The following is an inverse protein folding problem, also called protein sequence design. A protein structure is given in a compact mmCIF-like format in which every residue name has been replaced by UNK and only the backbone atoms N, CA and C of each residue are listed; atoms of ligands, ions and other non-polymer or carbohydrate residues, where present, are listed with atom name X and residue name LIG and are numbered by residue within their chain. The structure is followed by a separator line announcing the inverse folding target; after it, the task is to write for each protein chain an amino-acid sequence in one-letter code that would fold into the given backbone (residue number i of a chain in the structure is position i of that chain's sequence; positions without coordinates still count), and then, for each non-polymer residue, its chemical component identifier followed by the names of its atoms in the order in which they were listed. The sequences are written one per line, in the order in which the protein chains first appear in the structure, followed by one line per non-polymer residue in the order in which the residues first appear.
data_IF_204232359735
#
_entry.id   IF_204232359735
#
_cell.length_a   1.000
_cell.length_b   1.000
_cell.length_c   1.000
_cell.angle_alpha   90.00
_cell.angle_beta   90.00
_cell.angle_gamma   90.00
#
_symmetry.space_group_name_H-M   'P 1'
#
loop_
_entity.id
_entity.type
_entity.pdbx_description
1 polymer ?
#
# COMPACT_ATOMS: atom_id res chain seq x y z
N UNK A 1 -5.03 -31.14 23.93
CA UNK A 1 -5.18 -30.23 24.75
C UNK A 1 -5.67 -29.23 24.26
N UNK A 2 -5.83 -29.13 23.02
CA UNK A 2 -6.38 -27.84 22.14
C UNK A 2 -7.75 -28.04 22.15
N UNK A 3 -8.31 -28.93 22.47
CA UNK A 3 -10.14 -29.47 22.44
C UNK A 3 -10.45 -28.31 23.74
N UNK A 4 -9.73 -28.06 24.78
CA UNK A 4 -10.15 -27.09 25.95
C UNK A 4 -9.64 -25.76 25.48
N UNK A 5 -9.46 -25.25 24.42
CA UNK A 5 -8.74 -23.95 23.89
C UNK A 5 -9.64 -22.82 24.46
N UNK A 6 -11.13 -23.32 24.49
CA UNK A 6 -12.02 -22.57 23.95
C UNK A 6 -12.51 -21.99 25.75
N UNK A 7 -12.72 -23.08 26.72
CA UNK A 7 -12.79 -22.57 28.06
C UNK A 7 -11.69 -21.51 28.68
N UNK A 8 -10.59 -22.39 28.57
CA UNK A 8 -9.39 -21.41 28.90
C UNK A 8 -8.93 -20.11 28.49
N UNK A 9 -9.64 -19.69 27.31
CA UNK A 9 -9.75 -18.31 26.59
C UNK A 9 -10.83 -18.05 27.44
N UNK A 10 -11.65 -18.37 27.18
CA UNK A 10 -12.80 -17.59 28.25
C UNK A 10 -12.46 -17.57 29.81
N UNK A 11 -12.46 -18.27 30.46
CA UNK A 11 -11.21 -17.75 31.84
C UNK A 11 -10.31 -16.70 31.64
N UNK A 12 -9.48 -16.95 30.20
CA UNK A 12 -8.19 -15.49 30.40
C UNK A 12 -9.29 -14.24 30.39
N UNK A 13 -10.27 -14.47 29.37
CA UNK A 13 -10.78 -12.58 28.89
C UNK A 13 -11.42 -12.63 30.84
N UNK A 14 -12.89 -13.35 30.71
CA UNK A 14 -13.85 -12.92 31.55
C UNK A 14 -13.78 -12.87 32.94
N UNK A 15 -12.38 -13.77 33.59
CA UNK A 15 -12.37 -13.86 35.22
C UNK A 15 -11.39 -12.63 35.87
N UNK A 16 -12.08 -12.23 36.49
CA UNK A 16 -11.63 -10.75 37.80
C UNK A 16 -10.33 -11.10 38.31
N UNK A 17 -9.97 -12.23 38.41
CA UNK A 17 -9.27 -12.44 39.27
C UNK A 17 -7.48 -13.08 38.44
N UNK A 18 -6.56 -11.75 38.68
CA UNK A 18 -5.58 -12.30 38.01
C UNK A 18 -4.47 -13.12 37.89
N UNK A 19 -4.76 -13.96 39.09
CA UNK A 19 -3.59 -14.99 39.20
C UNK A 19 -4.33 -16.34 38.60
N UNK A 20 -5.68 -16.34 38.46
CA UNK A 20 -6.46 -17.82 37.60
C UNK A 20 -6.50 -16.79 36.15
N UNK A 21 -6.15 -15.81 35.45
CA UNK A 21 -6.13 -15.38 34.05
C UNK A 21 -4.24 -15.96 33.84
N UNK A 22 -3.97 -15.58 34.66
CA UNK A 22 -2.01 -16.23 34.22
C UNK A 22 -2.12 -17.58 33.80
N UNK A 23 -2.65 -18.19 34.69
CA UNK A 23 -2.57 -19.55 34.55
C UNK A 23 -3.57 -20.28 33.65
N UNK A 24 -4.44 -19.59 33.57
CA UNK A 24 -5.35 -19.74 31.73
C UNK A 24 -4.57 -19.32 30.28
N UNK A 25 -4.44 -18.82 30.77
CA UNK A 25 -2.91 -17.82 29.79
C UNK A 25 -1.76 -19.07 29.42
N UNK A 26 -0.99 -19.44 30.51
CA UNK A 26 -0.31 -20.45 30.50
C UNK A 26 -0.70 -21.79 29.71
N UNK A 27 -2.17 -22.27 30.29
CA UNK A 27 -2.75 -23.27 29.95
C UNK A 27 -2.91 -23.63 28.35
N UNK A 28 -3.40 -22.27 27.85
CA UNK A 28 -3.99 -22.15 26.37
C UNK A 28 -2.88 -21.96 25.60
N UNK A 29 -1.59 -21.25 26.28
CA UNK A 29 -0.49 -21.26 25.19
C UNK A 29 -0.32 -22.80 25.16
N UNK A 30 0.03 -23.21 26.21
CA UNK A 30 0.14 -24.82 26.09
C UNK A 30 -0.50 -25.75 25.23
N UNK A 31 -1.68 -25.24 25.42
CA UNK A 31 -3.10 -26.10 24.76
C UNK A 31 -2.48 -25.83 22.39
N UNK A 32 -1.87 -24.35 22.48
CA UNK A 32 -1.86 -24.05 20.95
C UNK A 32 -0.31 -24.25 20.49
N UNK A 33 0.23 -24.70 21.52
CA UNK A 33 1.68 -25.16 20.92
C UNK A 33 1.56 -26.67 21.12
N UNK A 34 0.69 -27.51 21.38
CA UNK A 34 0.41 -28.79 21.58
C UNK A 34 0.21 -29.49 20.35
N UNK A 35 -0.52 -28.62 19.33
CA UNK A 35 -0.75 -29.06 17.50
C UNK A 35 -0.08 -29.08 16.56
N UNK A 36 1.29 -28.67 17.68
CA UNK A 36 2.83 -28.37 16.28
C UNK A 36 2.60 -27.39 15.39
N UNK A 37 1.79 -26.77 15.45
CA UNK A 37 1.45 -25.73 14.73
C UNK A 37 2.26 -24.44 14.63
N UNK A 38 2.70 -24.10 15.91
CA UNK A 38 3.95 -22.74 16.86
C UNK A 38 5.22 -23.82 16.81
N UNK A 39 5.32 -24.43 16.14
CA UNK A 39 6.84 -25.34 16.42
C UNK A 39 8.34 -24.72 16.13
N UNK A 40 8.30 -23.20 16.52
CA UNK A 40 9.22 -22.47 15.55
C UNK A 40 9.15 -20.80 16.35
N UNK A 41 8.14 -20.77 16.73
CA UNK A 41 7.60 -19.06 17.49
C UNK A 41 6.61 -19.20 18.23
N UNK A 42 7.23 -19.24 19.81
CA UNK A 42 5.99 -19.15 20.60
C UNK A 42 5.54 -17.61 20.49
N UNK A 43 5.99 -16.40 20.38
CA UNK A 43 5.54 -15.03 20.58
C UNK A 43 4.23 -15.06 19.15
N UNK A 44 4.19 -16.15 18.37
CA UNK A 44 3.23 -15.77 17.16
C UNK A 44 1.83 -16.31 18.29
N UNK A 45 1.81 -16.80 19.30
CA UNK A 45 0.75 -16.93 19.95
C UNK A 45 0.77 -16.46 20.61
N UNK A 46 1.45 -15.36 21.45
CA UNK A 46 1.47 -14.17 22.12
C UNK A 46 0.73 -13.07 21.33
N UNK A 47 1.24 -13.06 20.18
CA UNK A 47 0.25 -12.31 19.33
C UNK A 47 -1.47 -12.30 19.16
N UNK A 48 -1.48 -14.05 18.79
CA UNK A 48 -3.02 -14.04 18.78
C UNK A 48 -3.31 -13.49 20.18
N UNK A 49 -3.16 -13.89 21.40
CA UNK A 49 -3.73 -13.61 22.29
C UNK A 49 -3.90 -11.96 22.65
N UNK A 50 -2.88 -10.85 22.10
CA UNK A 50 -2.95 -9.65 22.33
C UNK A 50 -3.86 -8.81 21.97
N UNK A 51 -4.33 -9.47 20.77
CA UNK A 51 -5.49 -9.04 20.22
C UNK A 51 -6.91 -9.65 20.56
N UNK A 52 -7.01 -10.35 20.92
CA UNK A 52 -8.22 -10.91 21.62
C UNK A 52 -8.93 -9.97 22.51
N UNK A 53 -10.51 -9.72 21.92
CA UNK A 53 -11.27 -8.84 22.45
C UNK A 53 -11.18 -9.06 23.93
N UNK A 54 -11.04 -8.08 24.68
CA UNK A 54 -11.44 -8.25 25.85
C UNK A 54 -9.74 -8.45 26.85
N UNK A 55 -9.05 -8.99 25.84
CA UNK A 55 -7.69 -9.30 27.24
C UNK A 55 -7.22 -7.77 27.21
N UNK A 56 -7.57 -8.12 28.60
CA UNK A 56 -6.63 -6.61 29.61
C UNK A 56 -5.26 -6.80 30.14
N UNK A 57 -4.09 -5.86 29.65
CA UNK A 57 -3.22 -6.58 29.99
C UNK A 57 -3.05 -5.50 31.13
N UNK A 58 -3.54 -4.24 31.65
CA UNK A 58 -3.34 -3.61 33.25
C UNK A 58 -4.77 -2.88 33.19
N UNK A 59 -4.64 -2.59 34.98
CA UNK A 59 -5.51 -2.26 35.77
C UNK A 59 -6.30 -0.74 35.24
N UNK A 60 -7.61 -0.79 34.12
CA UNK A 60 -8.01 0.44 34.03
C UNK A 60 -10.03 0.13 34.61
N UNK A 61 -10.45 1.07 35.02
CA UNK A 61 -12.18 1.30 35.46
C UNK A 61 -12.80 1.40 35.21
N UNK A 62 -13.95 1.46 34.59
CA UNK A 62 -14.94 1.73 33.92
C UNK A 62 -14.86 1.44 32.79
N UNK A 63 -16.16 0.93 31.98
CA UNK A 63 -17.57 1.15 32.79
C UNK A 63 -18.65 0.28 32.07
N UNK A 64 -19.48 -0.20 32.95
CA UNK A 64 -20.31 -1.44 32.34
C UNK A 64 -22.41 -0.16 32.11
N UNK A 65 -22.06 -0.56 30.79
CA UNK A 65 -23.14 -0.18 29.88
C UNK A 65 -23.62 -0.19 28.35
N UNK A 66 -22.53 -1.52 28.22
CA UNK A 66 -22.78 -1.77 26.56
C UNK A 66 -22.44 -3.31 26.32
N UNK A 67 -22.65 -3.62 27.57
CA UNK A 67 -21.40 -5.29 27.41
C UNK A 67 -22.40 -6.42 25.98
N UNK A 68 -23.82 -6.96 26.42
CA UNK A 68 -24.35 -8.04 25.91
C UNK A 68 -23.99 -7.95 24.58
N UNK A 69 -24.01 -6.98 23.69
CA UNK A 69 -23.68 -6.75 21.90
C UNK A 69 -22.15 -6.74 21.59
N UNK A 70 -21.22 -6.63 22.69
CA UNK A 70 -19.94 -6.74 22.81
C UNK A 70 -19.55 -8.06 23.27
N UNK A 71 -20.59 -9.01 24.06
CA UNK A 71 -20.24 -10.50 24.49
C UNK A 71 -20.31 -11.46 23.55
N UNK A 72 -21.33 -11.18 22.85
CA UNK A 72 -21.88 -12.05 21.65
C UNK A 72 -20.57 -12.07 19.83
N UNK A 73 -20.27 -10.74 19.91
CA UNK A 73 -18.80 -10.65 19.00
C UNK A 73 -17.84 -10.99 19.53
N UNK A 74 -17.29 -10.84 20.87
CA UNK A 74 -16.11 -11.27 21.53
C UNK A 74 -16.00 -13.50 21.41
N UNK A 75 -17.04 -14.21 21.54
CA UNK A 75 -17.48 -15.27 21.55
C UNK A 75 -17.35 -15.78 20.12
N UNK A 76 -17.77 -14.48 19.10
CA UNK A 76 -17.73 -15.15 17.42
C UNK A 76 -16.05 -15.12 17.25
N UNK A 77 -15.59 -14.19 17.25
CA UNK A 77 -14.10 -13.94 17.80
C UNK A 77 -12.98 -15.38 18.31
N UNK A 78 -13.23 -15.44 19.55
CA UNK A 78 -12.69 -16.66 20.13
C UNK A 78 -13.14 -18.11 19.70
N UNK A 79 -14.78 -18.46 19.22
CA UNK A 79 -14.82 -18.99 18.78
C UNK A 79 -14.12 -19.34 17.09
N UNK A 80 -13.85 -18.35 16.54
CA UNK A 80 -13.06 -18.18 14.98
C UNK A 80 -11.55 -19.00 15.03
N UNK A 81 -10.85 -18.27 16.38
CA UNK A 81 -9.29 -19.31 16.88
C UNK A 81 -9.37 -20.04 17.51
N UNK A 82 -10.61 -20.87 18.12
CA UNK A 82 -10.42 -22.45 18.15
C UNK A 82 -10.50 -22.87 17.41
N UNK A 83 -11.15 -22.76 16.31
CA UNK A 83 -11.92 -23.19 15.03
C UNK A 83 -10.28 -23.41 14.20
N UNK A 84 -9.84 -22.96 14.61
CA UNK A 84 -8.54 -22.12 13.42
C UNK A 84 -7.56 -23.48 14.19
N UNK A 85 -7.37 -23.48 15.11
CA UNK A 85 -6.42 -24.25 16.04
C UNK A 85 -6.57 -25.61 16.19
N UNK A 86 -7.84 -25.85 16.20
CA UNK A 86 -8.41 -27.30 16.13
C UNK A 86 -8.35 -27.55 14.46
N UNK A 87 -8.17 -26.89 13.52
CA UNK A 87 -8.19 -27.11 12.21
C UNK A 87 -6.67 -27.39 11.79
N UNK A 88 -5.81 -27.13 12.57
CA UNK A 88 -4.65 -27.03 12.29
C UNK A 88 -4.05 -28.07 12.54
N UNK A 89 -4.66 -28.58 14.29
CA UNK A 89 -4.11 -29.08 14.46
C UNK A 89 -4.53 -30.86 14.49
N UNK A 90 -5.49 -30.68 13.58
CA UNK A 90 -6.04 -31.59 13.35
C UNK A 90 -5.22 -32.06 11.70
N UNK A 91 -4.69 -31.59 10.56
CA UNK A 91 -4.39 -31.19 9.14
C UNK A 91 -3.12 -30.96 9.50
N UNK A 92 -2.34 -30.64 10.04
CA UNK A 92 -1.05 -30.27 10.56
C UNK A 92 0.34 -30.15 8.84
N UNK A 93 -0.06 -31.74 8.65
CA UNK A 93 0.86 -31.76 7.41
C UNK A 93 0.33 -30.81 6.29
N UNK A 94 -1.50 -31.00 6.12
CA UNK A 94 -1.54 -30.35 4.61
C UNK A 94 -1.24 -28.97 4.75
N UNK A 95 -1.50 -27.82 5.98
CA UNK A 95 -1.01 -26.60 6.65
C UNK A 95 0.69 -26.72 6.08
N UNK A 96 1.33 -27.36 6.16
CA UNK A 96 2.89 -27.19 6.33
C UNK A 96 3.21 -27.13 4.79
N UNK A 97 2.64 -28.01 4.00
CA UNK A 97 2.77 -28.26 2.93
C UNK A 97 1.78 -27.50 2.14
N UNK A 98 1.06 -26.35 2.31
CA UNK A 98 0.83 -25.42 1.70
C UNK A 98 1.36 -24.45 1.87
N UNK A 99 2.00 -24.24 2.84
CA UNK A 99 3.45 -22.76 3.50
C UNK A 99 4.46 -23.01 2.15
N UNK A 100 4.90 -24.68 2.38
CA UNK A 100 6.02 -25.03 1.45
C UNK A 100 5.85 -24.54 0.19
N UNK A 101 4.64 -24.97 -0.55
CA UNK A 101 3.88 -25.12 -1.68
C UNK A 101 4.05 -23.50 -2.48
N UNK A 102 3.60 -22.45 -1.71
CA UNK A 102 3.17 -21.58 -1.82
C UNK A 102 4.78 -20.77 -1.75
N UNK A 103 5.36 -20.54 -0.79
CA UNK A 103 7.04 -20.27 -0.79
C UNK A 103 7.75 -20.82 -1.68
N UNK A 104 7.26 -22.11 -2.25
CA UNK A 104 8.07 -22.47 -3.60
C UNK A 104 7.99 -21.60 -5.17
N UNK A 105 6.83 -20.47 -4.61
CA UNK A 105 6.94 -19.41 -6.02
C UNK A 105 7.31 -18.04 -5.77
N UNK A 106 8.13 -18.23 -4.44
CA UNK A 106 8.70 -16.81 -4.22
C UNK A 106 10.53 -17.43 -5.08
N UNK A 107 10.43 -16.86 -5.85
CA UNK A 107 12.04 -17.36 -6.46
C UNK A 107 13.14 -16.94 -5.81
N UNK A 108 13.14 -15.53 -4.72
CA UNK A 108 14.44 -15.82 -4.44
C UNK A 108 14.61 -16.27 -2.57
N UNK A 109 13.60 -16.79 -2.28
CA UNK A 109 13.62 -17.46 -0.87
C UNK A 109 13.52 -19.14 -0.89
N UNK A 110 13.51 -20.08 -2.09
CA UNK A 110 13.52 -21.23 -1.95
C UNK A 110 14.04 -22.18 -0.86
N UNK A 111 15.27 -21.39 -0.03
CA UNK A 111 15.74 -22.25 0.75
C UNK A 111 15.82 -22.25 2.30
N UNK A 112 14.89 -20.90 2.54
CA UNK A 112 14.83 -20.10 3.46
C UNK A 112 13.62 -20.66 5.04
N UNK A 113 13.90 -21.22 6.19
CA UNK A 113 12.91 -21.97 6.86
C UNK A 113 12.14 -20.41 7.25
N UNK A 114 10.31 -20.62 7.24
CA UNK A 114 9.44 -19.19 7.80
C UNK A 114 9.65 -19.20 8.96
N UNK A 115 9.62 -18.04 9.38
CA UNK A 115 9.75 -17.77 10.61
C UNK A 115 8.53 -17.30 11.42
N UNK A 116 7.19 -17.70 10.49
CA UNK A 116 6.27 -17.78 10.98
C UNK A 116 5.21 -19.33 10.29
N UNK A 117 4.27 -19.75 11.39
CA UNK A 117 3.73 -20.56 11.45
C UNK A 117 2.63 -20.74 10.28
N UNK A 118 2.66 -22.58 10.03
CA UNK A 118 0.63 -22.89 9.00
C UNK A 118 -0.05 -22.49 9.62
N UNK A 119 -0.38 -22.05 10.71
CA UNK A 119 -1.40 -21.25 11.19
C UNK A 119 -2.10 -19.93 10.59
N UNK A 120 -1.01 -19.09 10.12
CA UNK A 120 -1.33 -18.11 8.99
C UNK A 120 -1.79 -18.14 7.84
N UNK A 121 -1.38 -19.35 7.50
CA UNK A 121 -2.28 -19.85 6.15
C UNK A 121 -3.64 -20.22 6.32
N UNK A 122 -3.96 -21.00 7.71
CA UNK A 122 -5.26 -21.58 7.92
C UNK A 122 -6.29 -20.27 8.37
N UNK A 123 -5.88 -19.10 8.99
CA UNK A 123 -6.21 -17.95 9.30
C UNK A 123 -6.97 -17.42 7.64
N UNK A 124 -5.48 -17.46 7.46
CA UNK A 124 -6.25 -16.53 5.78
C UNK A 124 -7.14 -17.48 4.98
N UNK A 125 -7.13 -18.82 4.93
CA UNK A 125 -8.58 -19.66 4.19
C UNK A 125 -9.21 -19.14 4.90
N UNK A 126 -9.54 -19.64 6.53
CA UNK A 126 -10.94 -19.02 7.43
C UNK A 126 -11.32 -17.29 6.87
N UNK A 127 -10.65 -16.52 7.07
CA UNK A 127 -10.69 -15.31 6.42
C UNK A 127 -11.47 -14.90 5.24
N UNK A 128 -11.11 -15.64 4.28
CA UNK A 128 -11.41 -15.39 2.71
C UNK A 128 -12.76 -16.36 3.14
N UNK A 129 -12.81 -17.71 3.43
CA UNK A 129 -14.61 -17.81 3.25
C UNK A 129 -15.18 -17.32 4.62
N UNK A 130 -14.64 -16.38 5.12
CA UNK A 130 -15.53 -15.52 6.04
C UNK A 130 -16.14 -14.48 5.21
N UNK A 131 -15.26 -14.00 4.62
CA UNK A 131 -15.47 -12.59 3.45
C UNK A 131 -16.52 -13.53 2.40
N UNK A 132 -16.82 -14.54 2.40
CA UNK A 132 -17.42 -14.29 1.08
C UNK A 132 -18.74 -14.54 1.48
N UNK A 133 -19.83 -14.66 0.19
CA UNK A 133 -21.17 -14.49 -0.03
C UNK A 133 -22.05 -15.60 1.40
N UNK A 134 -21.08 -17.05 1.20
CA UNK A 134 -21.75 -17.96 1.82
C UNK A 134 -21.80 -18.08 3.32
N UNK A 135 -20.96 -16.79 4.14
CA UNK A 135 -20.78 -16.90 5.35
C UNK A 135 -22.16 -16.82 6.31
N UNK A 136 -22.62 -17.57 6.08
CA UNK A 136 -24.05 -16.95 7.64
C UNK A 136 -23.83 -16.48 8.44
N UNK A 137 -23.17 -15.65 9.33
CA UNK A 137 -22.51 -14.29 10.01
C UNK A 137 -22.92 -13.19 9.97
N UNK A 138 -23.55 -12.66 11.08
CA UNK A 138 -23.89 -10.92 10.77
C UNK A 138 -22.50 -10.04 9.84
N UNK A 139 -23.11 -8.94 9.81
CA UNK A 139 -21.57 -8.19 9.41
C UNK A 139 -20.95 -7.47 10.37
N UNK A 140 -21.34 -7.31 11.66
CA UNK A 140 -20.68 -6.82 12.71
C UNK A 140 -19.39 -7.98 13.36
N UNK A 141 -19.88 -9.13 13.30
CA UNK A 141 -18.93 -10.19 13.48
C UNK A 141 -18.16 -10.18 12.66
N UNK A 142 -18.51 -10.69 10.91
CA UNK A 142 -17.61 -10.82 10.12
C UNK A 142 -16.21 -9.27 10.11
N UNK A 143 -16.54 -8.12 10.44
CA UNK A 143 -15.34 -6.92 10.49
C UNK A 143 -14.85 -7.35 12.36
N UNK A 144 -15.32 -7.99 13.06
CA UNK A 144 -14.93 -7.81 14.20
C UNK A 144 -13.51 -9.30 14.21
N UNK A 145 -13.88 -10.13 13.59
CA UNK A 145 -13.09 -10.96 13.52
C UNK A 145 -11.85 -10.73 12.30
N UNK A 146 -12.43 -10.08 11.51
CA UNK A 146 -11.21 -9.52 10.37
C UNK A 146 -10.62 -8.44 11.10
N UNK A 147 -11.30 -7.34 12.41
CA UNK A 147 -10.07 -6.36 12.76
C UNK A 147 -9.06 -7.34 13.48
N UNK A 148 -9.56 -8.12 14.24
CA UNK A 148 -8.69 -9.21 15.23
C UNK A 148 -7.89 -9.52 14.58
N UNK A 149 -8.49 -10.39 12.88
CA UNK A 149 -6.92 -11.21 12.26
C UNK A 149 -6.16 -9.71 11.88
N UNK A 150 -6.28 -9.22 11.69
CA UNK A 150 -5.52 -8.09 10.42
C UNK A 150 -4.40 -7.21 11.88
N UNK A 151 -5.18 -7.20 12.87
CA UNK A 151 -4.17 -6.71 13.95
C UNK A 151 -2.72 -7.66 14.04
N UNK A 152 -3.60 -9.06 14.63
CA UNK A 152 -2.53 -9.67 14.41
C UNK A 152 -1.72 -9.81 13.88
N UNK A 153 -2.45 -9.71 12.18
CA UNK A 153 -0.98 -9.94 11.09
C UNK A 153 -0.20 -8.75 10.84
N UNK A 154 -0.52 -7.87 11.12
CA UNK A 154 0.11 -6.36 11.15
C UNK A 154 0.99 -6.58 12.12
N UNK A 155 1.17 -7.26 13.01
CA UNK A 155 2.19 -6.99 14.45
C UNK A 155 2.57 -8.18 13.74
N UNK A 156 2.48 -9.03 13.91
CA UNK A 156 3.22 -10.19 12.84
C UNK A 156 4.29 -9.58 11.84
N UNK A 157 3.67 -9.29 10.99
CA UNK A 157 4.44 -8.43 9.93
C UNK A 157 5.31 -7.54 10.32
N UNK A 158 5.56 -6.95 11.47
CA UNK A 158 6.44 -5.66 12.03
C UNK A 158 7.34 -6.58 12.73
N UNK A 159 7.35 -8.11 13.45
CA UNK A 159 8.25 -8.38 14.14
C UNK A 159 8.64 -9.58 13.53
N UNK A 160 8.89 -9.58 12.28
CA UNK A 160 9.55 -10.49 11.08
C UNK A 160 11.12 -10.28 11.52
N UNK A 161 11.70 -10.94 10.90
CA UNK A 161 13.05 -10.83 11.37
C UNK A 161 13.76 -10.61 9.22
N UNK A 162 12.93 -11.62 8.40
CA UNK A 162 12.80 -11.08 6.91
C UNK A 162 11.95 -10.72 6.41
N UNK A 163 11.46 -9.36 6.09
CA UNK A 163 10.74 -8.71 5.45
C UNK A 163 10.16 -8.78 4.81
N UNK A 164 10.84 -10.14 3.59
CA UNK A 164 10.05 -10.39 2.17
C UNK A 164 9.01 -11.64 2.11
N UNK A 165 9.47 -12.25 3.38
CA UNK A 165 8.29 -14.22 3.70
C UNK A 165 7.10 -13.95 3.49
N UNK A 166 7.04 -13.47 4.94
CA UNK A 166 5.69 -13.03 5.23
C UNK A 166 4.51 -12.43 4.61
N UNK A 167 5.02 -11.18 3.93
CA UNK A 167 4.22 -10.50 3.21
C UNK A 167 3.91 -11.17 1.77
N UNK A 168 5.07 -11.59 1.09
CA UNK A 168 5.05 -12.14 -0.07
C UNK A 168 4.01 -13.38 -0.22
N UNK A 169 3.93 -14.57 1.05
CA UNK A 169 3.07 -15.35 1.61
C UNK A 169 1.66 -14.87 1.51
N UNK A 170 1.77 -13.99 2.30
CA UNK A 170 0.14 -12.96 2.38
C UNK A 170 -0.38 -12.78 0.81
N UNK A 171 0.08 -12.46 0.52
CA UNK A 171 -0.10 -11.85 -0.96
C UNK A 171 -0.43 -12.80 -2.16
N UNK A 172 0.51 -13.83 -2.10
CA UNK A 172 0.00 -15.38 -3.16
C UNK A 172 -1.40 -15.77 -2.57
N UNK A 173 -1.40 -15.96 -1.49
CA UNK A 173 -2.67 -16.17 -0.93
C UNK A 173 -4.21 -15.27 -1.05
N UNK A 174 -3.81 -14.16 -0.73
CA UNK A 174 -5.01 -13.32 -1.11
C UNK A 174 -5.45 -12.82 -2.43
N UNK A 175 -4.18 -12.96 -3.37
CA UNK A 175 -4.36 -12.28 -4.45
C UNK A 175 -4.87 -13.59 -5.68
N UNK A 176 -4.48 -14.95 -5.61
CA UNK A 176 -5.11 -15.98 -5.70
C UNK A 176 -6.54 -16.02 -5.50
N UNK A 177 -6.97 -15.39 -4.58
CA UNK A 177 -8.55 -15.43 -4.11
C UNK A 177 -9.38 -14.03 -4.96
N UNK A 178 -8.80 -13.05 -5.47
CA UNK A 178 -8.91 -12.25 -5.78
C UNK A 178 -9.31 -12.20 -7.23
N UNK A 179 -8.52 -13.13 -8.17
CA UNK A 179 -8.40 -13.19 -9.29
C UNK A 179 -9.67 -14.43 -9.58
N UNK A 180 -9.84 -15.10 -8.65
CA UNK A 180 -11.17 -15.87 -8.56
C UNK A 180 -12.36 -15.11 -8.38
N UNK A 181 -12.35 -14.15 -7.92
CA UNK A 181 -14.04 -13.38 -7.13
C UNK A 181 -14.04 -12.39 -8.44
N UNK A 182 -12.31 -11.87 -9.21
CA UNK A 182 -12.95 -10.99 -10.48
C UNK A 182 -13.24 -11.58 -11.91
N UNK A 183 -13.37 -12.85 -11.54
CA UNK A 183 -13.76 -13.89 -13.36
C UNK A 183 -15.42 -13.60 -13.02
N UNK A 184 -16.27 -13.40 -11.67
CA UNK A 184 -17.58 -13.55 -11.59
C UNK A 184 -18.64 -12.42 -11.82
N UNK A 185 -17.92 -11.23 -12.78
CA UNK A 185 -18.70 -10.00 -12.22
C UNK A 185 -17.57 -9.31 -13.75
N UNK A 186 -18.76 -8.79 -14.97
CA UNK A 186 -18.38 -8.57 -16.25
C UNK A 186 -17.91 -7.24 -16.08
N UNK A 187 -16.74 -7.52 -16.65
CA UNK A 187 -15.78 -5.94 -17.13
C UNK A 187 -14.54 -5.56 -16.38
N UNK A 188 -13.36 -5.89 -17.30
CA UNK A 188 -11.59 -5.60 -16.36
C UNK A 188 -11.49 -4.15 -16.27
N UNK A 189 -12.46 -3.39 -15.33
CA UNK A 189 -12.07 -2.81 -14.19
C UNK A 189 -10.72 -2.58 -13.71
N UNK A 190 -9.92 -1.69 -13.45
CA UNK A 190 -8.63 -1.44 -12.91
C UNK A 190 -8.79 -1.95 -11.65
N UNK A 191 -8.13 -2.74 -10.54
CA UNK A 191 -8.41 -2.75 -9.38
C UNK A 191 -7.71 -1.57 -8.73
N UNK A 192 -8.01 -0.46 -7.89
CA UNK A 192 -7.72 0.52 -7.15
C UNK A 192 -7.67 -0.09 -5.61
N UNK A 193 -6.64 -0.18 -5.31
CA UNK A 193 -5.57 -0.15 -3.94
C UNK A 193 -6.05 0.92 -2.73
N UNK A 194 -6.04 0.79 -1.74
CA UNK A 194 -6.26 1.42 -0.85
C UNK A 194 -5.70 2.87 -0.78
N UNK A 195 -3.92 2.73 -1.10
CA UNK A 195 -3.31 3.28 -0.79
C UNK A 195 -3.65 4.68 -1.76
N UNK A 196 -4.16 4.43 -3.33
CA UNK A 196 -4.71 5.71 -4.07
C UNK A 196 -5.84 5.92 -3.79
N UNK A 197 -6.71 5.56 -2.95
CA UNK A 197 -7.60 6.22 -1.83
C UNK A 197 -7.67 7.83 -1.54
N UNK A 198 -6.27 7.63 -1.40
CA UNK A 198 -6.56 9.03 -0.07
C UNK A 198 -6.76 10.40 -1.22
N UNK A 199 -7.58 11.18 -0.57
CA UNK A 199 -8.08 12.45 -1.40
C UNK A 199 -8.91 12.09 -2.53
N UNK A 200 -9.40 10.98 -2.81
CA UNK A 200 -10.23 10.40 -3.74
C UNK A 200 -9.39 10.65 -5.05
N UNK A 201 -7.82 10.29 -5.42
CA UNK A 201 -6.63 10.91 -6.20
C UNK A 201 -6.96 9.24 -7.25
N UNK A 202 -7.43 8.39 -6.92
CA UNK A 202 -8.13 7.71 -8.01
C UNK A 202 -9.10 7.62 -8.93
N UNK A 203 -9.96 8.56 -8.33
CA UNK A 203 -11.36 9.27 -9.17
C UNK A 203 -10.88 10.39 -10.35
N UNK A 204 -9.57 10.52 -10.18
CA UNK A 204 -9.13 11.37 -11.21
C UNK A 204 -8.11 11.44 -11.90
N UNK A 205 -7.18 10.00 -11.37
CA UNK A 205 -6.46 9.90 -11.93
C UNK A 205 -6.31 9.19 -13.33
N UNK A 206 -5.61 9.48 -14.39
CA UNK A 206 -5.47 7.87 -15.73
C UNK A 206 -4.86 7.24 -15.18
N UNK A 207 -4.12 6.57 -14.55
CA UNK A 207 -3.86 5.12 -13.95
C UNK A 207 -4.73 4.54 -13.25
N UNK A 208 -5.54 5.04 -12.78
CA UNK A 208 -6.64 4.65 -11.62
C UNK A 208 -8.11 4.52 -12.37
N UNK A 209 -8.13 5.51 -13.28
CA UNK A 209 -9.79 5.37 -13.68
C UNK A 209 -10.06 4.24 -14.62
N UNK A 210 -11.43 4.27 -14.46
CA UNK A 210 -11.83 3.21 -15.46
C UNK A 210 -12.02 3.55 -16.84
N UNK A 211 -11.96 2.68 -17.93
CA UNK A 211 -11.93 3.58 -19.51
C UNK A 211 -13.44 3.81 -19.86
N UNK A 212 -13.86 5.34 -19.14
CA UNK A 212 -14.83 6.15 -19.11
C UNK A 212 -14.39 7.03 -20.12
N UNK A 213 -15.43 8.49 -20.35
CA UNK A 213 -15.33 9.17 -21.37
C UNK A 213 -14.24 10.48 -20.75
N UNK A 214 -14.08 10.63 -19.58
CA UNK A 214 -13.21 11.28 -18.91
C UNK A 214 -11.81 10.90 -18.90
N UNK A 215 -11.57 9.22 -18.59
CA UNK A 215 -10.41 8.79 -19.06
C UNK A 215 -9.99 9.14 -20.72
N UNK A 216 -10.63 8.62 -21.58
CA UNK A 216 -10.81 9.00 -23.32
C UNK A 216 -10.05 10.17 -23.59
N UNK A 217 -11.14 11.32 -23.04
CA UNK A 217 -10.31 12.83 -22.97
C UNK A 217 -9.23 13.26 -22.46
N UNK A 218 -8.50 12.58 -21.06
CA UNK A 218 -7.27 12.67 -20.90
C UNK A 218 -6.31 12.19 -21.42
N UNK A 219 -6.66 10.85 -22.03
CA UNK A 219 -5.73 9.69 -22.94
C UNK A 219 -5.44 11.06 -23.95
N UNK A 220 -6.65 11.18 -24.75
CA UNK A 220 -6.48 11.83 -26.57
C UNK A 220 -5.89 13.18 -26.26
N UNK A 221 -5.84 13.55 -24.69
CA UNK A 221 -5.12 14.86 -24.85
C UNK A 221 -3.86 15.18 -24.18
N UNK A 222 -2.94 13.72 -23.45
CA UNK A 222 -2.19 13.22 -23.77
C UNK A 222 -1.30 13.08 -24.79
N UNK A 223 -2.09 12.27 -25.58
CA UNK A 223 -1.58 11.79 -26.50
C UNK A 223 -0.84 13.10 -27.56
N UNK A 224 -2.19 13.52 -28.03
CA UNK A 224 -2.07 14.66 -28.58
C UNK A 224 -0.90 15.91 -28.42
N UNK A 225 -0.66 15.84 -27.21
CA UNK A 225 0.36 17.37 -27.12
C UNK A 225 1.67 17.17 -26.24
N UNK A 226 2.14 15.72 -26.10
CA UNK A 226 3.17 15.25 -25.25
C UNK A 226 3.95 14.03 -26.34
N UNK A 227 2.61 13.28 -26.79
CA UNK A 227 3.43 11.72 -27.35
C UNK A 227 3.14 11.58 -28.61
N UNK A 228 2.78 12.55 -29.49
CA UNK A 228 3.17 12.67 -31.16
C UNK A 228 4.19 12.44 -31.19
N UNK A 229 4.55 11.94 -32.84
CA UNK A 229 6.00 11.76 -32.97
C UNK A 229 6.45 13.58 -33.19
N UNK A 230 5.44 13.96 -33.97
CA UNK A 230 5.86 15.38 -34.23
C UNK A 230 6.42 15.98 -32.75
N UNK A 231 5.82 15.79 -31.64
CA UNK A 231 5.81 16.93 -30.54
C UNK A 231 7.42 15.69 -29.78
N UNK A 232 7.70 14.39 -29.86
CA UNK A 232 9.00 13.84 -29.45
C UNK A 232 9.85 14.43 -30.23
N UNK A 233 10.20 14.90 -31.41
CA UNK A 233 10.94 14.90 -32.53
C UNK A 233 11.06 16.66 -32.04
N UNK A 234 10.04 17.62 -31.91
CA UNK A 234 10.55 19.18 -31.47
C UNK A 234 11.20 19.15 -30.34
N UNK A 235 11.15 18.37 -28.92
CA UNK A 235 12.09 17.78 -28.40
C UNK A 235 13.21 17.57 -28.06
N UNK A 236 13.65 17.03 -29.12
CA UNK A 236 14.79 16.19 -29.29
C UNK A 236 15.80 17.14 -28.83
N UNK A 237 16.38 18.63 -29.48
CA UNK A 237 16.93 19.24 -29.00
C UNK A 237 17.13 19.64 -27.63
N UNK A 238 16.05 19.50 -26.72
CA UNK A 238 15.58 19.65 -25.47
C UNK A 238 16.61 18.29 -24.87
N UNK A 239 16.16 17.30 -25.24
CA UNK A 239 16.78 16.09 -24.35
C UNK A 239 18.06 16.37 -24.42
N UNK A 240 18.67 16.81 -25.77
CA UNK A 240 20.07 16.98 -25.87
C UNK A 240 20.81 17.67 -25.22
N UNK A 241 19.88 18.64 -25.09
CA UNK A 241 20.11 20.35 -24.30
C UNK A 241 20.97 19.03 -22.94
N UNK A 242 19.87 18.78 -22.09
CA UNK A 242 19.70 18.10 -20.92
C UNK A 242 20.82 16.58 -20.59
N UNK A 243 20.93 16.15 -21.93
CA UNK A 243 22.16 15.12 -21.66
C UNK A 243 23.56 16.47 -21.78
N UNK A 244 23.48 16.92 -22.38
CA UNK A 244 24.83 17.80 -22.55
C UNK A 244 24.96 18.74 -21.23
N UNK A 245 24.26 19.00 -20.66
CA UNK A 245 24.15 19.82 -19.00
C UNK A 245 24.71 18.60 -18.30
N UNK A 246 24.30 17.16 -18.30
CA UNK A 246 24.18 15.79 -17.55
C UNK A 246 26.05 16.30 -17.53
N UNK A 247 26.55 15.78 -18.66
CA UNK A 247 27.82 15.20 -19.51
C UNK A 247 28.60 16.45 -18.49
N UNK A 248 28.44 17.76 -19.09
CA UNK A 248 29.09 18.44 -18.45
C UNK A 248 29.52 19.17 -17.11
N UNK A 249 28.22 18.78 -16.08
CA UNK A 249 28.33 18.68 -14.70
C UNK A 249 29.04 17.00 -14.17
N UNK A 250 29.04 15.99 -14.84
CA UNK A 250 30.20 14.75 -14.33
C UNK A 250 31.43 15.09 -15.08
N UNK A 251 31.71 15.63 -15.87
CA UNK A 251 33.13 16.20 -16.19
C UNK A 251 33.62 17.14 -15.38
N UNK A 252 32.73 17.97 -14.75
CA UNK A 252 33.67 19.36 -14.20
C UNK A 252 34.15 18.46 -12.28
N UNK A 253 32.91 17.50 -12.32
CA UNK A 253 33.39 16.53 -10.69
C UNK A 253 34.41 15.80 -11.08
N UNK A 254 34.65 15.42 -12.54
CA UNK A 254 35.68 14.71 -12.90
C UNK A 254 36.91 15.43 -12.34
N UNK A 255 36.99 16.62 -13.14
CA UNK A 255 38.28 17.38 -12.82
C UNK A 255 38.49 18.38 -11.73
N UNK A 256 37.49 18.23 -10.61
CA UNK A 256 37.38 18.98 -9.46
C UNK A 256 37.85 17.61 -8.48
N UNK A 257 38.12 16.46 -9.18
CA UNK A 257 38.10 14.85 -7.99
C UNK A 257 37.39 14.63 -7.14
N UNK A 258 35.60 15.20 -7.82
CA UNK A 258 34.80 14.52 -6.54
C UNK A 258 34.25 13.47 -6.88
N UNK A 259 33.76 13.13 -5.75
CA UNK A 259 32.66 11.72 -6.04
C UNK A 259 30.91 12.59 -6.52
N UNK A 260 30.55 11.64 -7.34
CA UNK A 260 29.37 12.24 -8.20
C UNK A 260 28.40 10.92 -7.07
N UNK A 261 27.02 11.46 -7.27
CA UNK A 261 25.90 10.66 -7.17
C UNK A 261 25.08 10.42 -8.25
N UNK A 262 24.97 9.53 -9.24
CA UNK A 262 24.51 9.31 -10.62
C UNK A 262 23.21 9.26 -9.91
N UNK A 263 22.71 8.39 -9.27
CA UNK A 263 20.98 8.66 -8.92
C UNK A 263 20.43 9.69 -8.85
N UNK A 264 21.40 10.21 -7.68
CA UNK A 264 20.99 12.29 -8.29
C UNK A 264 20.81 12.63 -8.90
N UNK A 265 22.18 12.69 -10.08
CA UNK A 265 21.94 13.14 -11.16
C UNK A 265 20.94 12.83 -12.31
N UNK A 266 21.43 11.71 -12.53
CA UNK A 266 20.19 11.36 -13.61
C UNK A 266 18.84 11.45 -13.07
N UNK A 267 18.18 11.51 -11.44
CA UNK A 267 17.05 11.77 -11.25
C UNK A 267 17.14 12.92 -11.89
N UNK A 268 18.18 14.01 -11.46
CA UNK A 268 17.88 16.17 -11.82
C UNK A 268 17.49 16.17 -12.78
N UNK A 269 18.57 15.65 -13.74
CA UNK A 269 18.15 15.54 -15.17
C UNK A 269 17.25 15.12 -15.81
N UNK A 270 16.45 14.00 -16.02
CA UNK A 270 15.01 13.64 -16.04
C UNK A 270 14.23 14.54 -14.92
N UNK A 271 13.89 14.92 -13.93
CA UNK A 271 12.76 15.69 -13.63
C UNK A 271 13.03 17.22 -14.11
N UNK A 272 14.11 17.72 -14.47
CA UNK A 272 14.48 18.78 -15.23
C UNK A 272 14.05 19.02 -16.52
N UNK A 273 14.19 17.58 -17.39
CA UNK A 273 13.43 17.66 -18.68
C UNK A 273 12.45 17.45 -18.92
N UNK A 274 11.60 16.41 -18.00
CA UNK A 274 10.25 16.90 -17.88
C UNK A 274 9.58 17.60 -17.42
N UNK A 275 10.13 18.47 -16.69
CA UNK A 275 9.24 19.97 -16.36
C UNK A 275 9.22 21.11 -17.03
N UNK A 276 10.73 20.65 -18.21
CA UNK A 276 10.74 21.60 -18.76
C UNK A 276 9.48 21.24 -20.37
N UNK A 277 9.75 20.08 -20.55
CA UNK A 277 8.55 19.71 -21.79
C UNK A 277 7.19 19.93 -20.93
N UNK A 278 7.09 19.85 -19.91
CA UNK A 278 5.12 20.18 -19.68
C UNK A 278 5.07 21.40 -18.75
N UNK A 279 6.28 22.32 -18.45
CA UNK A 279 6.32 23.84 -18.16
C UNK A 279 6.94 24.95 -18.12
N UNK A 280 7.84 24.38 -19.06
CA UNK A 280 9.04 25.13 -19.69
C UNK A 280 9.66 25.57 -18.73
N UNK A 281 9.57 25.00 -17.61
CA UNK A 281 10.81 25.47 -16.11
C UNK A 281 11.75 24.06 -15.71
N UNK A 282 12.67 24.28 -15.53
CA UNK A 282 14.13 23.82 -15.12
C UNK A 282 13.98 23.72 -13.52
N UNK A 283 13.21 22.42 -12.64
CA UNK A 283 12.56 22.28 -12.05
C UNK A 283 13.78 22.60 -10.33
N UNK A 284 15.30 22.21 -10.81
CA UNK A 284 16.48 21.89 -10.69
C UNK A 284 16.88 23.49 -10.15
N UNK A 285 17.07 24.44 -11.22
CA UNK A 285 17.68 25.58 -11.83
C UNK A 285 16.58 26.71 -11.25
N UNK A 286 15.55 26.68 -10.90
CA UNK A 286 14.64 27.67 -10.86
C UNK A 286 13.94 27.48 -9.07
N UNK A 287 14.27 26.70 -8.45
CA UNK A 287 13.47 26.10 -7.22
C UNK A 287 14.47 25.56 -6.28
N UNK A 288 15.95 25.91 -7.21
CA UNK A 288 17.17 24.75 -6.02
C UNK A 288 17.10 23.22 -5.72
N UNK A 289 17.78 22.79 -4.54
CA UNK A 289 18.07 21.45 -5.12
C UNK A 289 17.47 20.92 -3.74
N UNK A 290 16.75 21.33 -2.71
CA UNK A 290 15.80 21.06 -1.81
C UNK A 290 15.14 20.36 -2.18
N UNK A 291 13.82 21.55 -3.20
CA UNK A 291 12.84 21.22 -3.87
C UNK A 291 12.88 19.42 -4.56
N UNK A 292 14.10 19.49 -5.23
CA UNK A 292 14.63 18.22 -6.32
C UNK A 292 14.39 17.16 -5.27
N UNK A 293 15.48 17.38 -4.24
CA UNK A 293 15.13 16.11 -3.05
C UNK A 293 13.87 16.01 -2.50
N UNK A 294 12.77 17.16 -1.92
CA UNK A 294 12.01 16.49 -1.26
C UNK A 294 10.82 15.79 -2.68
N UNK A 295 11.02 16.19 -3.55
CA UNK A 295 10.62 15.32 -4.97
C UNK A 295 10.59 14.26 -4.98
N UNK A 296 11.95 14.01 -5.26
CA UNK A 296 12.56 13.01 -5.52
C UNK A 296 12.31 11.44 -4.16
N UNK A 297 12.17 11.58 -2.60
CA UNK A 297 12.24 11.09 -1.39
C UNK A 297 10.45 11.25 -1.67
N UNK A 298 9.41 11.87 -2.20
CA UNK A 298 8.15 12.05 -2.24
C UNK A 298 8.22 10.96 -3.03
N UNK A 299 8.33 11.00 -4.55
CA UNK A 299 7.89 9.76 -5.17
C UNK A 299 8.68 8.51 -4.98
N UNK A 300 9.93 8.21 -4.38
CA UNK A 300 10.17 7.05 -3.95
C UNK A 300 9.22 6.28 -2.66
N UNK A 301 8.84 7.52 -1.82
CA UNK A 301 8.00 6.78 -0.77
C UNK A 301 6.42 6.39 -1.62
N UNK A 302 5.44 7.27 -2.38
CA UNK A 302 4.54 6.94 -3.35
C UNK A 302 5.01 5.30 -4.17
N UNK A 303 6.14 5.28 -4.27
CA UNK A 303 6.25 3.79 -4.95
C UNK A 303 6.65 2.73 -3.98
N UNK A 304 7.03 3.01 -2.60
CA UNK A 304 7.00 2.29 -1.58
C UNK A 304 5.69 1.52 -1.13
N UNK A 305 5.01 3.07 -0.81
CA UNK A 305 3.30 2.59 -0.44
C UNK A 305 2.54 1.86 -1.05
N UNK A 306 3.15 2.17 -2.83
CA UNK A 306 2.15 1.43 -3.63
C UNK A 306 2.34 0.28 -3.89
N UNK A 307 3.49 -0.20 -3.73
CA UNK A 307 3.99 -1.93 -3.47
C UNK A 307 3.86 -2.66 -2.38
N UNK A 308 3.81 -1.74 -1.29
CA UNK A 308 3.43 -2.62 -0.14
C UNK A 308 1.91 -3.39 -0.20
N UNK A 309 2.21 -4.63 0.09
CA UNK A 309 0.88 -5.22 0.37
C UNK A 309 0.12 -4.64 1.62
N UNK A 310 -0.76 -4.60 1.06
CA UNK A 310 -1.75 -3.70 2.23
C UNK A 310 -3.41 -4.29 2.37
N UNK A 311 -3.70 -5.01 3.72
CA UNK A 311 -4.49 -6.01 4.33
C UNK A 311 -5.84 -5.09 4.08
N UNK A 312 -6.07 -3.63 4.02
CA UNK A 312 -7.04 -3.24 3.45
C UNK A 312 -7.46 -3.21 2.23
N UNK A 313 -6.85 -4.03 1.15
CA UNK A 313 -6.82 -4.02 -0.12
C UNK A 313 -8.14 -5.61 -0.42
N UNK A 314 -7.43 -6.62 0.68
CA UNK A 314 -8.06 -7.67 0.66
C UNK A 314 -9.45 -7.85 1.82
N UNK A 315 -9.10 -7.01 2.89
CA UNK A 315 -10.70 -6.52 3.83
C UNK A 315 -11.08 -5.48 3.87
N UNK A 316 -12.02 -5.23 2.66
CA UNK A 316 -12.85 -3.75 2.97
C UNK A 316 -13.42 -3.48 4.36
N UNK A 317 -13.98 -4.14 4.90
CA UNK A 317 -14.32 -4.23 6.29
C UNK A 317 -14.15 -2.91 7.16
N UNK A 318 -12.35 -3.49 7.19
CA UNK A 318 -11.54 -2.77 8.27
C UNK A 318 -10.83 -1.23 7.08
N UNK A 319 -11.15 -1.05 6.02
CA UNK A 319 -10.74 -0.49 5.35
C UNK A 319 -10.47 1.25 6.29
N UNK A 320 -11.46 1.53 6.57
CA UNK A 320 -11.48 2.91 7.04
C UNK A 320 -10.17 2.82 8.27
N UNK A 321 -9.52 1.81 8.97
CA UNK A 321 -8.95 1.86 10.15
C UNK A 321 -7.45 2.28 9.73
N UNK A 322 -6.93 1.86 8.81
CA UNK A 322 -5.61 1.99 8.13
C UNK A 322 -4.69 1.22 8.29
N UNK A 323 -5.07 0.23 9.30
CA UNK A 323 -4.19 -0.56 10.29
C UNK A 323 -2.28 -0.84 9.88
N UNK A 324 -2.12 -0.63 8.43
CA UNK A 324 -0.64 -0.56 8.02
C UNK A 324 -0.35 0.78 8.27
N UNK A 325 -0.84 1.57 8.08
CA UNK A 325 -0.49 3.18 7.91
C UNK A 325 -0.14 3.53 6.62
N UNK A 326 -0.55 2.83 5.26
CA UNK A 326 -0.37 2.63 3.87
C UNK A 326 -1.09 4.04 3.79
N UNK A 327 -2.07 4.61 4.29
CA UNK A 327 -3.28 5.58 3.51
C UNK A 327 -2.39 6.91 4.20
N UNK A 328 -2.00 6.99 5.10
CA UNK A 328 -1.51 7.96 5.87
C UNK A 328 -0.07 8.33 5.40
N UNK A 329 0.91 7.16 4.68
CA UNK A 329 1.85 7.38 4.48
C UNK A 329 1.90 8.14 3.10
N UNK A 330 0.77 7.34 2.21
CA UNK A 330 0.65 7.83 0.85
C UNK A 330 -0.07 9.33 0.90
N UNK A 331 -0.82 9.90 1.76
CA UNK A 331 -0.85 11.37 2.46
C UNK A 331 -0.12 12.20 1.76
N UNK A 332 0.99 11.71 2.92
CA UNK A 332 2.26 12.78 3.49
C UNK A 332 2.67 13.17 2.10
N UNK A 333 3.12 12.05 1.24
CA UNK A 333 4.02 12.15 -0.28
C UNK A 333 2.83 12.74 -1.05
N UNK A 334 1.87 13.04 -0.89
CA UNK A 334 0.96 13.12 -2.25
C UNK A 334 0.99 14.82 -1.85
N UNK A 335 0.93 15.12 -0.51
CA UNK A 335 1.24 16.30 0.53
C UNK A 335 2.03 17.49 -0.05
N UNK A 336 3.69 16.93 -0.09
CA UNK A 336 4.86 17.16 -0.58
C UNK A 336 4.69 17.88 -1.96
N UNK A 337 4.04 16.43 -2.68
CA UNK A 337 3.74 16.61 -4.26
C UNK A 337 2.90 18.13 -4.58
N UNK A 338 1.92 18.15 -3.87
CA UNK A 338 0.92 19.13 -3.90
C UNK A 338 1.72 20.25 -3.47
N UNK A 339 2.53 20.58 -2.30
CA UNK A 339 3.02 21.88 -2.31
C UNK A 339 4.04 22.34 -3.68
N UNK A 340 4.80 21.18 -4.06
CA UNK A 340 5.81 21.39 -4.97
C UNK A 340 4.57 22.04 -6.21
N UNK A 341 3.85 21.16 -6.81
CA UNK A 341 3.20 21.68 -7.98
C UNK A 341 2.35 23.20 -7.48
N UNK A 342 1.72 23.21 -6.54
CA UNK A 342 0.93 24.99 -6.57
C UNK A 342 2.36 25.57 -6.59
N UNK A 343 3.23 25.42 -6.07
CA UNK A 343 4.49 26.59 -6.45
C UNK A 343 4.41 27.12 -7.87
N UNK A 344 4.55 25.71 -8.93
CA UNK A 344 4.88 25.94 -10.27
C UNK A 344 3.75 26.23 -11.06
N UNK A 345 2.57 26.22 -10.51
CA UNK A 345 0.67 26.94 -11.01
C UNK A 345 1.42 27.98 -10.46
N UNK A 346 1.60 28.67 -9.11
CA UNK A 346 1.11 29.94 -9.07
C UNK A 346 2.32 31.18 -10.10
N UNK A 347 3.72 29.98 -9.80
CA UNK A 347 4.75 30.95 -10.78
C UNK A 347 4.51 31.45 -12.12
N UNK A 348 3.83 30.17 -12.62
CA UNK A 348 3.49 30.20 -13.97
C UNK A 348 2.09 30.98 -14.20
N UNK A 349 1.17 31.30 -13.07
CA UNK A 349 -0.27 32.16 -13.40
C UNK A 349 0.65 33.77 -13.71
N UNK A 350 1.56 33.90 -12.82
CA UNK A 350 2.30 35.34 -12.65
C UNK A 350 2.81 35.88 -14.35
N UNK A 351 3.11 35.09 -14.76
CA UNK A 351 3.55 34.45 -15.90
C UNK A 351 3.12 35.10 -17.16
N UNK A 352 1.41 34.63 -16.80
CA UNK A 352 0.96 34.53 -18.22
C UNK A 352 0.48 36.01 -18.65
N UNK A 353 0.24 36.98 -17.88
CA UNK A 353 0.15 38.41 -18.94
C UNK A 353 1.39 38.78 -19.76
N UNK A 354 2.36 38.44 -20.14
CA UNK A 354 3.57 38.77 -20.55
C UNK A 354 3.82 37.93 -21.96
N UNK A 355 3.32 36.84 -22.27
CA UNK A 355 3.44 35.78 -23.26
C UNK A 355 2.74 35.95 -24.36
N UNK A 356 2.51 36.84 -25.09
CA UNK A 356 2.15 36.77 -26.74
C UNK A 356 1.98 36.02 -27.66
N UNK A 357 2.54 34.64 -27.55
CA UNK A 357 3.13 33.34 -28.02
C UNK A 357 2.59 32.30 -27.31
N UNK A 358 2.82 31.12 -28.03
CA UNK A 358 2.25 29.63 -28.07
C UNK A 358 2.94 28.96 -26.89
N UNK A 359 1.55 28.84 -25.87
CA UNK A 359 1.47 28.64 -24.39
C UNK A 359 2.19 26.87 -24.28
N UNK A 360 2.74 26.51 -23.14
CA UNK A 360 3.29 25.27 -22.87
C UNK A 360 1.89 24.48 -22.83
N UNK A 361 1.91 23.25 -21.85
CA UNK A 361 0.52 22.77 -21.75
C UNK A 361 -0.06 23.07 -20.65
N UNK A 362 0.79 23.41 -19.58
CA UNK A 362 0.48 24.01 -18.55
C UNK A 362 -0.73 25.55 -18.21
N UNK A 363 0.13 25.88 -19.73
CA UNK A 363 -0.74 27.24 -20.24
C UNK A 363 -1.37 27.06 -20.93
N UNK A 364 -1.82 26.24 -22.02
CA UNK A 364 -3.47 25.60 -22.38
C UNK A 364 -4.14 25.46 -21.72
N UNK A 365 -3.50 24.54 -20.51
CA UNK A 365 -4.58 23.79 -19.54
C UNK A 365 -5.28 24.86 -18.41
N UNK A 366 -4.34 26.06 -18.45
CA UNK A 366 -4.82 27.21 -17.31
C UNK A 366 -5.62 28.11 -18.51
N UNK A 367 -5.65 28.26 -19.68
CA UNK A 367 -6.62 29.30 -20.41
C UNK A 367 -8.22 28.69 -20.30
N UNK A 368 -8.36 30.28 -19.82
CA UNK A 368 -9.47 30.33 -19.68
C UNK A 368 -10.93 30.04 -20.64
N UNK A 369 -10.22 30.76 -22.18
CA UNK A 369 -11.00 30.43 -23.31
C UNK A 369 -11.46 29.30 -24.34
N UNK A 370 -10.70 28.19 -23.74
CA UNK A 370 -11.44 26.60 -23.77
C UNK A 370 -12.53 26.75 -23.13
N UNK A 371 -13.57 27.14 -23.59
CA UNK A 371 -14.98 26.33 -22.86
C UNK A 371 -14.74 24.91 -22.20
N UNK A 372 -14.99 25.31 -20.50
CA UNK A 372 -14.88 24.09 -20.02
C UNK A 372 -14.41 24.30 -18.63
N UNK A 373 -15.65 25.60 -17.76
CA UNK A 373 -15.16 26.29 -16.32
C UNK A 373 -15.05 25.31 -15.33
N UNK A 374 -15.58 24.14 -15.35
CA UNK A 374 -15.61 22.99 -14.80
C UNK A 374 -14.25 22.33 -14.33
N UNK A 375 -13.01 22.69 -15.29
CA UNK A 375 -12.04 21.87 -14.85
C UNK A 375 -10.92 22.46 -13.85
N UNK A 376 -10.97 23.72 -13.04
CA UNK A 376 -9.84 23.60 -12.26
C UNK A 376 -9.72 22.90 -10.82
N UNK A 377 -10.57 22.77 -10.33
CA UNK A 377 -10.46 21.30 -8.96
C UNK A 377 -10.48 20.23 -9.95
N UNK A 378 -10.59 19.92 -10.69
CA UNK A 378 -10.15 18.98 -11.31
C UNK A 378 -8.37 18.77 -12.01
N UNK A 379 -8.05 19.98 -12.11
CA UNK A 379 -6.68 20.42 -12.55
C UNK A 379 -5.91 19.80 -11.46
N UNK A 380 -5.98 20.09 -10.50
CA UNK A 380 -5.36 19.80 -9.20
C UNK A 380 -4.52 18.09 -9.42
N UNK A 381 -5.63 17.53 -9.42
CA UNK A 381 -5.67 16.09 -9.68
C UNK A 381 -5.10 15.64 -11.18
N UNK A 382 -5.16 16.15 -12.15
CA UNK A 382 -4.52 15.78 -13.66
C UNK A 382 -3.44 16.22 -13.55
N UNK A 383 -2.39 17.04 -12.86
CA UNK A 383 -0.83 17.46 -13.02
C UNK A 383 -0.17 16.18 -12.15
N UNK A 384 -0.80 15.61 -10.97
CA UNK A 384 0.06 15.15 -10.06
C UNK A 384 0.46 13.70 -10.65
N UNK A 385 -0.83 13.09 -11.55
CA UNK A 385 -0.45 11.94 -12.15
C UNK A 385 0.36 11.18 -12.80
N UNK A 386 0.65 12.47 -13.88
CA UNK A 386 1.31 12.41 -15.20
C UNK A 386 3.00 12.32 -14.87
N UNK A 387 3.52 13.29 -14.04
CA UNK A 387 4.68 13.15 -13.51
C UNK A 387 5.23 11.66 -12.74
N UNK A 388 3.96 11.19 -11.88
CA UNK A 388 4.45 9.95 -11.42
C UNK A 388 4.19 9.00 -12.04
N UNK A 389 3.68 8.87 -13.30
CA UNK A 389 3.22 7.95 -14.26
C UNK A 389 4.95 7.94 -15.02
N UNK A 390 5.35 8.95 -15.15
CA UNK A 390 6.30 8.90 -16.05
C UNK A 390 7.16 8.40 -15.28
N UNK A 391 7.48 8.77 -13.67
CA UNK A 391 8.64 8.41 -13.06
C UNK A 391 8.17 7.39 -12.81
N UNK A 392 7.35 6.51 -12.66
CA UNK A 392 7.36 4.89 -12.44
C UNK A 392 7.61 3.87 -13.89
N UNK A 393 7.17 4.73 -14.84
CA UNK A 393 7.66 4.43 -15.85
C UNK A 393 8.84 4.15 -16.33
N UNK A 394 9.66 5.10 -15.78
CA UNK A 394 11.09 5.64 -15.64
C UNK A 394 12.20 4.49 -14.76
N UNK A 395 11.50 4.38 -14.15
CA UNK A 395 11.73 3.39 -12.32
C UNK A 395 11.64 1.85 -13.06
N UNK A 396 10.80 1.94 -13.66
CA UNK A 396 10.44 0.42 -13.88
C UNK A 396 11.39 0.11 -14.73
N UNK A 397 11.68 0.56 -15.57
CA UNK A 397 12.54 0.66 -17.01
C UNK A 397 14.37 0.66 -16.19
N UNK A 398 14.30 1.15 -15.09
CA UNK A 398 15.62 1.10 -14.18
C UNK A 398 15.79 0.07 -13.63
N UNK A 399 14.92 -0.32 -12.18
CA UNK A 399 14.72 -2.00 -12.00
C UNK A 399 14.98 -3.49 -12.71
N UNK A 400 15.00 -2.88 -13.66
CA UNK A 400 15.13 -4.06 -14.79
C UNK A 400 16.46 -4.43 -15.13
N UNK A 401 17.42 -3.66 -14.57
CA UNK A 401 18.84 -3.89 -14.99
C UNK A 401 19.92 -3.77 -14.14
N UNK A 402 19.26 -4.58 -13.09
CA UNK A 402 20.12 -5.61 -12.26
C UNK A 402 19.08 -6.92 -11.97
#
# INVERSE_FOLDING_TARGET
MYRHLRPLINLLICFPIKGIRDQAYTLARAAMLSTGAFDSDPREIDAWFMFLPGCRREDSPAEDQGLKVSEDLFEGVVLFLCNAVSSVGTNLYKYHNTVRCQLSKLNDFGNVKPDFSPFVSCILDKCIRLLGSDSKKKLCEKSMISIYVCNTLCFLLQTQVQGGLLPGFIDIMLTARLDNLSLGGGGRSRTVIDAVRVSNYHKFSMAWLPPTAQWRTLRKLTNSHIFTTQKLDSNQSRRQQKLEELVSYVRRSANAGTAVDIGQAVFTTVLNLISNIFFSIDLANDFGSAPVCAFKDAVRGVMLEAGRPNLSDYFPLIRFMDLQGVRRGMSKHFGVLDEIFEKIIEKKLLSLPSRGGKGDLLDMILDPSHENGIRFNVMKSKLYLRLVLYYTIFCLCVNRAE
#
